data_IF_783428338609
#
_entry.id   IF_783428338609
#
_cell.length_a   1.000
_cell.length_b   1.000
_cell.length_c   1.000
_cell.angle_alpha   90.00
_cell.angle_beta   90.00
_cell.angle_gamma   90.00
#
_symmetry.space_group_name_H-M   'P 1'
#
loop_
_entity.id
_entity.type
_entity.pdbx_description
1 polymer ?
#
# COMPACT_ATOMS: atom_id res chain seq x y z
N UNK A 1 -56.11 -21.83 16.75
CA UNK A 1 -56.66 -20.81 17.34
C UNK A 1 -57.04 -19.66 16.67
N UNK A 2 -58.53 -19.36 16.23
CA UNK A 2 -58.07 -17.62 14.85
C UNK A 2 -58.21 -16.98 15.87
N UNK A 3 -57.11 -16.31 15.74
CA UNK A 3 -57.28 -14.95 16.88
C UNK A 3 -57.64 -13.78 15.56
N UNK A 4 -58.72 -13.29 15.99
CA UNK A 4 -59.44 -12.27 15.61
C UNK A 4 -58.88 -10.92 15.09
N UNK A 5 -59.23 -10.51 14.03
CA UNK A 5 -58.32 -9.21 13.32
C UNK A 5 -58.07 -7.85 14.54
N UNK A 6 -59.22 -7.95 15.59
CA UNK A 6 -58.66 -6.43 15.91
C UNK A 6 -57.66 -6.87 17.08
N UNK A 7 -57.46 -8.31 17.43
CA UNK A 7 -55.91 -9.00 18.50
C UNK A 7 -54.87 -8.19 17.76
N UNK A 8 -54.93 -8.44 16.32
CA UNK A 8 -53.58 -8.24 15.61
C UNK A 8 -53.05 -6.59 15.68
N UNK A 9 -54.23 -5.93 15.54
CA UNK A 9 -54.11 -4.40 15.32
C UNK A 9 -53.74 -3.48 16.43
N UNK A 10 -54.49 -4.19 17.51
CA UNK A 10 -53.85 -3.74 18.84
C UNK A 10 -51.99 -4.05 19.23
N UNK A 11 -51.92 -5.49 18.60
CA UNK A 11 -50.15 -5.69 19.07
C UNK A 11 -49.41 -5.45 18.27
N UNK A 12 -49.92 -4.42 17.12
CA UNK A 12 -49.45 -3.46 16.05
C UNK A 12 -49.06 -2.21 16.49
N UNK A 13 -50.73 -1.38 17.46
CA UNK A 13 -50.02 -0.14 17.96
C UNK A 13 -48.93 -0.40 18.80
N UNK A 14 -49.42 -1.31 20.62
CA UNK A 14 -48.55 -1.44 21.22
C UNK A 14 -47.25 -1.96 20.88
N UNK A 15 -46.55 -2.51 19.44
CA UNK A 15 -45.25 -2.86 19.26
C UNK A 15 -44.89 -1.24 18.71
N UNK A 16 -45.38 -0.92 17.93
CA UNK A 16 -45.28 0.51 17.71
C UNK A 16 -44.93 1.83 19.02
N UNK A 17 -45.81 1.76 19.95
CA UNK A 17 -45.20 2.39 21.05
C UNK A 17 -43.67 1.98 21.71
N UNK A 18 -42.95 0.66 22.26
CA UNK A 18 -42.09 0.35 22.39
C UNK A 18 -40.82 0.29 21.56
N UNK A 19 -41.42 0.10 19.92
CA UNK A 19 -40.16 0.30 19.00
C UNK A 19 -41.27 0.52 17.84
N UNK A 20 -40.66 1.50 17.39
CA UNK A 20 -40.58 2.46 16.30
C UNK A 20 -38.59 3.06 15.47
N UNK A 21 -39.11 3.42 13.99
CA UNK A 21 -37.56 3.69 13.68
C UNK A 21 -37.19 5.06 14.39
N UNK A 22 -38.16 5.74 14.91
CA UNK A 22 -37.51 7.25 15.75
C UNK A 22 -36.48 6.56 16.92
N UNK A 23 -37.53 6.02 17.77
CA UNK A 23 -36.79 4.89 19.11
C UNK A 23 -35.22 4.22 18.80
N UNK A 24 -35.02 3.86 17.50
CA UNK A 24 -33.92 2.83 17.33
C UNK A 24 -33.12 4.30 16.28
N UNK A 25 -33.07 5.16 15.93
CA UNK A 25 -32.74 6.28 14.96
C UNK A 25 -31.95 6.85 16.52
N UNK A 26 -33.15 7.04 17.60
CA UNK A 26 -32.19 8.18 18.94
C UNK A 26 -30.95 7.80 19.58
N UNK A 27 -31.34 6.26 19.68
CA UNK A 27 -30.38 5.53 20.06
C UNK A 27 -30.28 4.64 21.14
N UNK A 28 -31.57 5.40 21.55
CA UNK A 28 -32.83 4.65 22.60
C UNK A 28 -32.32 3.13 22.97
N UNK A 29 -31.58 3.00 24.30
CA UNK A 29 -31.40 1.19 24.40
C UNK A 29 -32.55 0.77 25.43
N UNK A 30 -33.47 -0.02 24.80
CA UNK A 30 -34.61 -0.72 26.11
C UNK A 30 -34.31 -0.61 27.26
N UNK A 31 -34.56 -0.51 28.27
CA UNK A 31 -34.44 -1.30 29.72
C UNK A 31 -34.41 -3.04 29.55
N UNK A 32 -34.00 -3.72 30.69
CA UNK A 32 -34.15 -5.08 30.20
C UNK A 32 -35.93 -5.59 30.51
N UNK A 33 -36.61 -4.79 30.99
CA UNK A 33 -38.03 -5.27 31.68
C UNK A 33 -38.78 -4.56 30.23
N UNK A 34 -38.65 -3.37 29.60
CA UNK A 34 -39.31 -3.13 27.83
C UNK A 34 -38.67 -4.00 27.13
N UNK A 35 -37.37 -4.32 27.17
CA UNK A 35 -36.91 -5.06 26.15
C UNK A 35 -37.04 -7.00 26.03
N UNK A 36 -37.43 -7.16 27.18
CA UNK A 36 -38.22 -8.41 27.95
C UNK A 36 -40.12 -8.04 26.89
N UNK A 37 -40.70 -7.72 27.04
CA UNK A 37 -41.65 -7.32 26.59
C UNK A 37 -41.67 -7.14 25.20
N UNK A 38 -40.97 -6.53 24.25
CA UNK A 38 -40.86 -5.93 23.43
C UNK A 38 -40.55 -7.63 22.54
N UNK A 39 -39.89 -8.28 23.02
CA UNK A 39 -39.67 -10.17 22.85
C UNK A 39 -40.53 -10.93 22.38
N UNK A 40 -41.44 -10.56 24.08
CA UNK A 40 -42.69 -11.56 24.10
C UNK A 40 -43.67 -10.68 22.74
N UNK A 41 -43.99 -9.52 22.38
CA UNK A 41 -44.60 -9.27 21.38
C UNK A 41 -43.75 -10.13 20.18
N UNK A 42 -42.91 -10.18 19.68
CA UNK A 42 -41.87 -10.54 19.01
C UNK A 42 -42.67 -11.88 18.43
N UNK A 43 -42.58 -12.81 19.60
CA UNK A 43 -43.31 -14.24 19.83
C UNK A 43 -44.47 -14.40 19.44
N UNK A 44 -45.48 -13.22 20.14
CA UNK A 44 -46.80 -13.44 19.18
C UNK A 44 -47.55 -12.92 18.16
N UNK A 45 -46.42 -11.66 17.89
CA UNK A 45 -46.57 -11.49 16.05
C UNK A 45 -45.88 -12.45 15.44
N UNK A 46 -45.17 -13.33 15.43
CA UNK A 46 -44.58 -14.33 14.87
C UNK A 46 -45.44 -15.74 14.47
N UNK A 47 -46.12 -16.46 15.59
CA UNK A 47 -46.81 -17.09 15.90
C UNK A 47 -47.92 -16.91 15.03
N UNK A 48 -48.82 -15.89 15.07
CA UNK A 48 -49.95 -14.75 14.16
C UNK A 48 -49.36 -14.96 12.69
N UNK A 49 -47.82 -14.59 12.19
CA UNK A 49 -47.35 -15.30 10.59
C UNK A 49 -47.42 -16.24 10.56
N UNK A 50 -47.10 -17.32 11.11
CA UNK A 50 -46.70 -18.59 11.02
C UNK A 50 -47.98 -19.11 10.55
N UNK A 51 -49.07 -19.00 11.97
CA UNK A 51 -50.04 -20.15 11.52
C UNK A 51 -51.05 -19.46 10.46
N UNK A 52 -51.25 -18.28 9.94
CA UNK A 52 -51.55 -17.32 8.65
C UNK A 52 -51.00 -17.90 7.34
N UNK A 53 -49.54 -18.74 7.15
CA UNK A 53 -49.08 -18.83 6.15
C UNK A 53 -49.53 -20.67 5.86
N UNK A 54 -50.23 -21.12 6.84
CA UNK A 54 -50.36 -22.81 7.00
C UNK A 54 -52.02 -22.81 6.93
N UNK A 55 -52.67 -22.02 6.92
CA UNK A 55 -53.95 -21.97 6.87
C UNK A 55 -54.88 -21.74 5.30
N UNK A 56 -54.27 -21.24 4.55
CA UNK A 56 -54.81 -20.87 3.50
C UNK A 56 -55.76 -20.10 3.23
N UNK A 57 -55.65 -19.05 4.37
CA UNK A 57 -56.43 -17.89 4.73
C UNK A 57 -56.01 -16.46 3.92
N UNK A 58 -56.77 -16.26 3.40
CA UNK A 58 -56.52 -14.65 2.25
C UNK A 58 -56.56 -13.62 3.32
N UNK A 59 -55.24 -13.64 4.47
CA UNK A 59 -54.98 -12.36 5.02
C UNK A 59 -54.61 -11.61 3.41
N UNK A 60 -55.27 -10.38 3.94
CA UNK A 60 -54.71 -8.74 3.02
C UNK A 60 -53.20 -9.23 3.04
N UNK A 61 -52.32 -8.82 1.69
CA UNK A 61 -51.08 -8.86 1.74
C UNK A 61 -50.48 -7.26 2.59
N UNK A 62 -51.61 -6.74 2.45
CA UNK A 62 -51.03 -5.22 3.81
C UNK A 62 -51.06 -5.59 4.51
N UNK A 63 -51.38 -6.48 5.22
CA UNK A 63 -51.43 -7.03 7.20
C UNK A 63 -50.64 -7.78 7.17
N UNK A 64 -50.05 -8.77 6.54
CA UNK A 64 -49.12 -9.45 6.36
C UNK A 64 -47.76 -8.54 6.29
N UNK A 65 -47.59 -7.74 5.66
CA UNK A 65 -46.26 -6.69 5.29
C UNK A 65 -46.38 -5.52 6.60
N UNK A 66 -47.09 -5.44 7.59
CA UNK A 66 -47.15 -4.83 8.65
C UNK A 66 -46.47 -5.83 10.15
N UNK A 67 -46.91 -6.90 9.82
CA UNK A 67 -46.62 -8.10 10.74
C UNK A 67 -45.59 -7.88 10.81
N UNK A 68 -44.61 -8.11 9.37
CA UNK A 68 -43.51 -8.65 9.30
C UNK A 68 -42.56 -7.48 9.31
N UNK A 69 -42.93 -6.15 8.93
CA UNK A 69 -42.22 -4.78 9.69
C UNK A 69 -42.29 -4.50 10.92
N UNK A 70 -43.01 -5.00 12.22
CA UNK A 70 -43.48 -4.67 13.31
C UNK A 70 -42.08 -5.65 14.17
N UNK A 71 -42.31 -6.93 13.41
CA UNK A 71 -41.49 -7.99 13.71
C UNK A 71 -40.36 -7.37 13.64
N UNK A 72 -39.85 -7.11 12.15
CA UNK A 72 -38.36 -7.03 12.32
C UNK A 72 -38.03 -5.63 13.09
N UNK A 73 -38.85 -4.19 13.16
CA UNK A 73 -38.25 -3.10 13.92
C UNK A 73 -38.36 -3.79 15.33
N UNK A 74 -39.41 -4.68 16.01
CA UNK A 74 -38.86 -4.90 17.37
C UNK A 74 -37.56 -5.81 17.57
N UNK A 75 -37.21 -6.62 16.67
CA UNK A 75 -35.90 -7.46 16.30
C UNK A 75 -34.83 -6.79 16.77
N UNK A 76 -35.25 -5.67 15.62
CA UNK A 76 -34.11 -4.49 15.57
C UNK A 76 -33.83 -3.75 16.82
N UNK A 77 -35.02 -3.39 18.04
CA UNK A 77 -34.82 -2.61 18.89
C UNK A 77 -34.29 -3.19 19.93
N UNK A 78 -34.11 -4.75 20.17
CA UNK A 78 -33.63 -5.32 20.86
C UNK A 78 -32.17 -5.95 20.77
N UNK A 79 -31.89 -5.92 19.67
CA UNK A 79 -30.58 -6.43 19.20
C UNK A 79 -29.41 -6.34 20.17
N UNK A 80 -28.69 -7.53 20.36
CA UNK A 80 -27.33 -7.00 21.43
C UNK A 80 -26.74 -6.05 20.98
N UNK A 81 -26.48 -5.59 19.29
CA UNK A 81 -25.58 -4.65 18.75
C UNK A 81 -25.63 -3.27 18.70
N UNK A 82 -27.07 -2.84 19.92
CA UNK A 82 -27.24 -1.45 19.77
C UNK A 82 -26.69 -1.82 21.34
N UNK A 83 -26.20 -2.24 21.91
CA UNK A 83 -25.22 -2.04 23.11
C UNK A 83 -24.37 -1.70 23.10
N UNK A 84 -23.31 -2.26 22.22
CA UNK A 84 -21.89 -1.75 21.80
C UNK A 84 -22.04 -0.26 21.50
N UNK A 85 -21.08 0.37 22.55
CA UNK A 85 -20.86 1.84 22.50
C UNK A 85 -19.97 2.35 21.21
N UNK A 86 -20.12 3.68 20.93
CA UNK A 86 -19.40 4.16 19.50
C UNK A 86 -18.11 3.96 19.17
N UNK A 87 -17.44 3.77 20.52
CA UNK A 87 -15.71 3.65 20.24
C UNK A 87 -15.26 2.43 20.11
N UNK A 88 -16.50 1.65 20.36
CA UNK A 88 -16.09 0.38 20.17
C UNK A 88 -16.47 -0.26 18.65
N UNK A 89 -17.72 0.39 17.95
CA UNK A 89 -18.16 0.61 16.91
C UNK A 89 -16.74 1.24 15.95
N UNK A 90 -16.08 2.32 16.55
CA UNK A 90 -14.96 3.09 15.79
C UNK A 90 -13.99 1.84 15.62
N UNK A 91 -13.51 1.12 16.64
CA UNK A 91 -12.44 0.01 16.69
C UNK A 91 -12.93 -0.95 15.18
N UNK A 92 -13.73 -1.33 14.94
CA UNK A 92 -14.60 -2.40 14.52
C UNK A 92 -14.55 -2.16 13.58
N UNK A 93 -14.90 -0.89 13.12
CA UNK A 93 -14.68 -0.36 10.89
C UNK A 93 -13.48 0.29 11.26
N UNK A 94 -12.84 0.31 11.88
CA UNK A 94 -10.85 0.84 11.15
C UNK A 94 -10.54 -0.75 11.02
N UNK A 95 -10.51 -1.36 11.95
CA UNK A 95 -10.36 -3.26 11.16
C UNK A 95 -10.92 -3.80 10.45
N UNK A 96 -12.50 -3.57 10.03
CA UNK A 96 -12.95 -3.90 9.16
C UNK A 96 -12.98 -3.16 8.15
N UNK A 97 -11.99 -2.40 7.86
CA UNK A 97 -11.98 -1.71 6.25
C UNK A 97 -10.93 -2.79 5.37
N UNK A 98 -11.29 -2.51 4.44
CA UNK A 98 -10.88 -3.29 3.29
C UNK A 98 -9.62 -2.81 3.19
N UNK A 99 -8.70 -4.03 2.84
CA UNK A 99 -6.64 -3.63 2.16
C UNK A 99 -6.88 -2.28 1.26
N UNK A 100 -7.50 -2.21 0.17
CA UNK A 100 -7.77 -1.66 -0.57
C UNK A 100 -9.17 -0.56 -0.84
N UNK A 101 -9.01 -0.45 0.30
CA UNK A 101 -10.26 0.84 0.73
C UNK A 101 -9.63 2.27 0.23
N UNK A 102 -8.20 2.81 0.20
CA UNK A 102 -7.54 3.36 0.36
C UNK A 102 -7.19 3.76 -1.44
N UNK A 103 -7.75 2.52 -2.29
CA UNK A 103 -7.58 2.89 -3.68
C UNK A 103 -8.65 3.09 -4.80
N UNK A 104 -9.73 2.25 -3.84
CA UNK A 104 -11.46 2.81 -4.20
C UNK A 104 -11.69 4.19 -4.25
N UNK A 105 -12.53 4.08 -5.77
CA UNK A 105 -12.84 4.82 -6.56
C UNK A 105 -13.77 5.69 -5.27
N UNK A 106 -14.11 7.37 -5.45
CA UNK A 106 -15.02 8.30 -4.42
C UNK A 106 -15.99 7.65 -4.72
N UNK A 107 -16.31 6.87 -5.34
CA UNK A 107 -18.09 6.94 -5.74
C UNK A 107 -18.45 5.47 -4.82
N UNK A 108 -16.90 5.13 -4.17
CA UNK A 108 -17.46 3.48 -3.35
C UNK A 108 -17.61 3.57 -2.32
N UNK A 109 -19.01 3.26 -1.25
CA UNK A 109 -19.39 3.54 0.11
C UNK A 109 -18.65 2.37 0.97
N UNK A 110 -18.50 2.49 2.19
CA UNK A 110 -18.34 1.53 3.01
C UNK A 110 -19.52 0.60 3.00
N UNK A 111 -19.27 -0.67 3.32
CA UNK A 111 -20.61 -1.36 3.82
C UNK A 111 -21.46 -1.15 5.13
N UNK A 112 -20.66 -0.81 5.78
CA UNK A 112 -21.02 -0.59 6.99
C UNK A 112 -21.98 0.75 7.40
N UNK A 113 -22.01 2.07 6.55
CA UNK A 113 -22.51 3.03 6.23
C UNK A 113 -23.78 2.57 5.82
N UNK A 114 -24.01 1.50 4.90
CA UNK A 114 -25.09 1.15 4.32
C UNK A 114 -26.24 -0.09 5.48
N UNK A 115 -25.69 -0.19 6.78
CA UNK A 115 -26.31 -1.77 7.48
C UNK A 115 -27.27 -0.79 8.38
N UNK A 116 -27.13 0.50 9.04
CA UNK A 116 -28.48 0.95 9.47
C UNK A 116 -28.00 2.25 10.17
N UNK A 117 -29.21 2.74 10.54
CA UNK A 117 -28.84 4.58 10.64
C UNK A 117 -27.57 4.69 11.49
N UNK A 118 -27.96 4.30 12.44
CA UNK A 118 -26.71 3.97 13.86
C UNK A 118 -25.44 3.83 13.62
N UNK A 119 -25.05 2.69 12.90
CA UNK A 119 -24.03 2.83 12.06
C UNK A 119 -23.29 3.64 11.04
N UNK A 120 -24.14 4.43 10.08
CA UNK A 120 -23.87 5.39 9.07
C UNK A 120 -23.37 6.68 9.83
N UNK A 121 -24.51 6.71 10.95
CA UNK A 121 -23.94 7.86 11.98
C UNK A 121 -22.25 8.02 12.44
N UNK A 122 -22.21 6.84 13.00
CA UNK A 122 -20.80 6.59 13.44
C UNK A 122 -19.85 6.59 12.35
N UNK A 123 -19.84 5.89 11.16
CA UNK A 123 -19.28 5.98 10.04
C UNK A 123 -19.08 7.41 9.25
N UNK A 124 -20.02 8.20 9.19
CA UNK A 124 -19.59 9.46 8.93
C UNK A 124 -18.98 10.47 9.87
N UNK A 125 -19.35 10.33 11.21
CA UNK A 125 -18.66 10.88 12.04
C UNK A 125 -17.20 10.27 11.94
N UNK A 126 -16.66 9.41 11.92
CA UNK A 126 -15.28 9.40 11.33
C UNK A 126 -14.43 9.86 10.31
N UNK A 127 -14.06 10.66 10.44
CA UNK A 127 -13.36 11.93 9.43
C UNK A 127 -11.91 11.12 8.74
N UNK A 128 -11.09 10.40 9.18
CA UNK A 128 -9.94 9.24 9.01
C UNK A 128 -10.18 7.92 8.06
N UNK A 129 -11.50 7.57 8.01
CA UNK A 129 -12.33 7.15 7.35
C UNK A 129 -12.44 7.65 5.78
N UNK A 130 -12.16 8.71 5.62
CA UNK A 130 -12.78 9.32 4.76
C UNK A 130 -11.16 10.10 4.19
N UNK A 131 -10.75 10.01 4.27
CA UNK A 131 -9.09 11.25 4.07
C UNK A 131 -8.73 10.37 2.81
N UNK A 132 -8.88 9.47 2.48
CA UNK A 132 -8.53 9.22 0.78
C UNK A 132 -9.19 9.39 -0.03
N UNK A 133 -9.26 10.26 -1.51
CA UNK A 133 -9.92 10.64 -2.69
C UNK A 133 -9.11 10.24 -3.71
N UNK A 134 -9.79 9.02 -3.96
CA UNK A 134 -9.22 8.35 -5.24
C UNK A 134 -10.38 9.10 -6.45
N UNK A 135 -10.04 9.70 -7.18
CA UNK A 135 -10.15 10.23 -7.98
C UNK A 135 -10.33 10.44 -10.09
N UNK A 136 -11.31 10.46 -10.92
CA UNK A 136 -10.40 10.51 -11.95
C UNK A 136 -10.82 12.16 -12.48
N UNK A 137 -10.72 12.01 -13.82
CA UNK A 137 -10.50 13.44 -15.13
C UNK A 137 -12.23 13.63 -14.82
N UNK A 138 -13.08 12.20 -14.61
CA UNK A 138 -14.49 12.43 -15.18
C UNK A 138 -15.28 12.43 -13.60
N UNK A 139 -14.44 12.00 -12.76
CA UNK A 139 -15.10 11.71 -11.51
C UNK A 139 -15.94 12.97 -11.07
N UNK A 140 -17.76 12.41 -10.43
CA UNK A 140 -18.81 13.48 -9.87
C UNK A 140 -18.28 14.39 -8.84
N UNK A 141 -18.97 15.58 -8.92
CA UNK A 141 -18.91 16.39 -7.83
C UNK A 141 -19.49 15.67 -6.51
N UNK A 142 -20.97 15.63 -6.73
CA UNK A 142 -21.36 14.77 -5.51
C UNK A 142 -20.54 14.16 -4.59
N UNK A 143 -19.98 12.80 -5.39
CA UNK A 143 -19.49 12.13 -3.85
C UNK A 143 -18.30 12.42 -3.59
N UNK A 144 -17.43 13.36 -4.31
CA UNK A 144 -16.76 13.89 -4.08
C UNK A 144 -17.11 15.26 -2.57
N UNK A 145 -17.69 16.13 -2.52
CA UNK A 145 -18.40 17.34 -1.98
C UNK A 145 -18.44 16.38 -0.80
N UNK A 146 -19.31 15.35 -0.67
CA UNK A 146 -19.82 14.70 0.71
C UNK A 146 -18.29 13.70 1.36
N UNK A 147 -17.49 13.37 1.00
CA UNK A 147 -16.15 12.43 1.29
C UNK A 147 -15.65 14.11 2.08
N UNK A 148 -14.97 15.18 1.28
CA UNK A 148 -14.70 16.20 1.72
C UNK A 148 -15.28 16.87 3.20
N UNK A 149 -16.67 16.94 2.90
CA UNK A 149 -17.09 17.18 4.11
C UNK A 149 -16.66 16.00 5.23
N UNK A 150 -16.79 14.85 5.58
CA UNK A 150 -16.74 13.58 6.30
C UNK A 150 -15.54 13.76 6.72
N UNK A 151 -14.23 14.05 5.75
CA UNK A 151 -12.98 14.40 6.39
C UNK A 151 -12.29 15.62 7.08
N UNK A 152 -13.82 16.36 7.40
CA UNK A 152 -13.18 17.29 7.98
C UNK A 152 -12.36 18.12 8.12
N UNK A 153 -11.26 18.38 8.88
CA UNK A 153 -10.19 19.35 9.01
C UNK A 153 -8.72 17.78 8.51
N UNK A 154 -8.75 16.47 8.46
CA UNK A 154 -7.81 15.83 8.42
C UNK A 154 -7.10 15.77 7.03
N UNK A 155 -5.75 15.69 7.11
CA UNK A 155 -4.60 15.61 6.24
C UNK A 155 -5.93 15.08 4.79
N UNK A 156 -5.48 15.35 3.81
CA UNK A 156 -5.86 14.71 2.49
C UNK A 156 -4.65 13.49 2.41
N UNK A 157 -5.16 12.49 1.30
CA UNK A 157 -4.62 11.58 0.14
C UNK A 157 -5.15 11.73 -1.11
N UNK A 158 -4.91 12.45 -1.75
CA UNK A 158 -5.54 12.30 -3.35
C UNK A 158 -4.69 11.38 -4.08
N UNK A 159 -5.62 10.67 -4.94
CA UNK A 159 -5.15 10.28 -6.12
C UNK A 159 -6.07 10.01 -7.23
N UNK A 160 -4.95 11.12 -8.54
CA UNK A 160 -5.55 11.61 -9.52
C UNK A 160 -5.55 10.40 -10.53
N UNK A 161 -6.38 9.81 -10.97
CA UNK A 161 -6.20 8.54 -12.37
C UNK A 161 -6.60 9.04 -13.56
N UNK A 162 -6.07 8.68 -14.74
CA UNK A 162 -6.98 8.58 -15.93
C UNK A 162 -7.37 6.98 -15.96
N UNK A 163 -8.40 6.90 -15.66
CA UNK A 163 -8.87 5.30 -15.90
C UNK A 163 -9.36 5.10 -17.39
N UNK A 164 -9.47 5.94 -18.20
CA UNK A 164 -9.40 5.87 -19.75
C UNK A 164 -8.90 6.44 -20.59
N UNK A 165 -7.43 6.35 -20.59
CA UNK A 165 -6.56 7.00 -20.99
C UNK A 165 -6.94 7.36 -22.63
N UNK A 166 -7.44 6.31 -23.33
CA UNK A 166 -8.05 6.32 -24.53
C UNK A 166 -9.16 6.82 -24.84
N UNK A 167 -9.99 7.20 -23.75
CA UNK A 167 -11.28 8.55 -24.14
C UNK A 167 -11.29 9.43 -24.35
N UNK A 168 -10.78 10.36 -24.95
CA UNK A 168 -10.72 11.60 -25.04
C UNK A 168 -12.29 12.24 -24.81
N UNK A 169 -12.66 12.15 -23.25
CA UNK A 169 -13.53 12.81 -22.62
C UNK A 169 -12.96 14.36 -21.49
N UNK A 170 -13.99 15.50 -21.74
CA UNK A 170 -13.02 16.23 -21.51
C UNK A 170 -13.33 16.41 -19.75
N UNK A 171 -13.02 16.70 -19.12
CA UNK A 171 -12.71 16.68 -17.54
C UNK A 171 -13.97 17.40 -16.84
N UNK A 172 -14.52 16.58 -15.87
CA UNK A 172 -14.96 17.52 -15.10
C UNK A 172 -14.24 18.54 -14.19
N UNK A 173 -14.54 19.50 -14.95
CA UNK A 173 -13.87 21.05 -14.48
C UNK A 173 -14.32 21.10 -12.68
N UNK A 174 -15.51 21.41 -12.82
CA UNK A 174 -16.47 21.47 -11.03
C UNK A 174 -15.67 20.82 -10.01
N UNK A 175 -15.43 19.45 -10.60
CA UNK A 175 -14.68 18.31 -9.26
C UNK A 175 -13.18 19.11 -9.29
N UNK A 176 -12.79 19.02 -10.00
CA UNK A 176 -11.18 19.51 -10.05
C UNK A 176 -11.23 20.55 -9.47
N UNK A 177 -11.93 21.61 -9.65
CA UNK A 177 -11.95 23.19 -8.46
C UNK A 177 -12.37 22.54 -7.55
N UNK A 178 -12.98 21.96 -6.82
CA UNK A 178 -13.20 21.82 -5.49
C UNK A 178 -12.17 20.88 -4.83
N UNK A 179 -11.66 19.72 -5.43
CA UNK A 179 -10.68 19.27 -4.74
C UNK A 179 -9.17 19.34 -4.54
N UNK A 180 -9.07 20.81 -5.70
CA UNK A 180 -8.04 21.59 -5.16
C UNK A 180 -8.03 22.71 -4.42
N UNK A 181 -9.51 23.48 -4.24
CA UNK A 181 -9.35 24.49 -3.52
C UNK A 181 -9.18 23.69 -1.63
N UNK A 182 -9.17 22.47 -1.70
CA UNK A 182 -8.10 21.95 -0.69
C UNK A 182 -6.81 21.12 -0.28
N UNK A 183 -6.60 21.85 -1.52
CA UNK A 183 -4.82 21.56 -1.37
C UNK A 183 -4.00 21.84 -0.50
N UNK A 184 -4.70 22.95 0.54
CA UNK A 184 -3.52 23.47 1.74
C UNK A 184 -3.79 22.34 2.94
N UNK A 185 -4.36 21.06 2.95
CA UNK A 185 -4.29 19.97 3.23
C UNK A 185 -3.96 18.70 2.94
N UNK A 186 -3.57 19.02 1.40
CA UNK A 186 -3.05 17.54 0.75
C UNK A 186 -1.59 16.82 1.23
N UNK A 187 -1.55 15.74 1.64
CA UNK A 187 -0.76 15.66 2.55
C UNK A 187 0.76 14.58 1.40
N UNK A 188 -0.63 13.83 1.04
CA UNK A 188 -0.54 12.70 0.19
C UNK A 188 -0.94 12.73 -1.49
N UNK A 189 -0.16 12.78 -2.69
CA UNK A 189 -0.30 12.84 -3.71
C UNK A 189 -0.48 11.85 -4.41
N UNK A 190 -0.81 11.21 -5.51
CA UNK A 190 -0.42 10.00 -6.74
C UNK A 190 -0.84 10.72 -7.43
N UNK A 191 -0.31 10.57 -8.72
CA UNK A 191 -0.95 11.36 -10.04
C UNK A 191 -0.30 10.06 -11.07
N UNK A 192 -1.21 9.46 -11.53
CA UNK A 192 -0.77 8.37 -12.62
C UNK A 192 -1.51 8.89 -13.85
N UNK A 193 -0.40 8.64 -15.19
CA UNK A 193 -0.13 9.28 -16.29
C UNK A 193 -0.47 10.81 -16.02
N UNK A 194 0.83 11.28 -15.18
CA UNK A 194 -0.07 12.90 -14.87
C UNK A 194 0.72 13.37 -16.03
N UNK A 195 1.96 12.84 -17.08
CA UNK A 195 2.13 13.94 -18.05
C UNK A 195 1.45 14.10 -19.33
N UNK A 196 0.69 12.88 -19.57
CA UNK A 196 -0.85 13.15 -20.24
C UNK A 196 -1.93 14.12 -19.98
N UNK A 197 -2.02 13.84 -18.50
CA UNK A 197 -3.04 14.77 -17.75
C UNK A 197 -2.73 16.08 -17.35
N UNK A 198 -1.73 16.68 -17.78
CA UNK A 198 -1.23 17.71 -17.26
C UNK A 198 -1.90 18.92 -17.75
N UNK A 199 -1.97 19.16 -19.09
CA UNK A 199 -2.43 20.05 -20.23
C UNK A 199 -3.81 20.68 -19.58
N UNK A 200 -4.62 19.20 -18.80
CA UNK A 200 -5.75 19.21 -18.54
C UNK A 200 -5.86 20.19 -17.17
N UNK A 201 -4.96 20.04 -16.45
CA UNK A 201 -5.08 20.26 -14.79
C UNK A 201 -4.66 21.45 -14.57
N UNK A 202 -3.55 21.79 -15.55
CA UNK A 202 -2.89 23.33 -15.45
C UNK A 202 -3.84 24.51 -15.16
N UNK A 203 -5.15 24.47 -15.78
CA UNK A 203 -5.72 25.66 -15.54
C UNK A 203 -6.21 25.90 -13.93
N UNK A 204 -6.21 24.85 -13.37
CA UNK A 204 -6.74 24.61 -12.14
C UNK A 204 -5.81 24.50 -11.28
N UNK A 205 -4.31 24.41 -11.49
CA UNK A 205 -2.89 23.71 -10.27
C UNK A 205 -3.34 24.76 -9.42
N UNK A 206 -3.04 24.08 -8.01
CA UNK A 206 -2.86 24.86 -6.72
C UNK A 206 -1.26 25.80 -6.80
N UNK A 207 -1.12 26.84 -6.60
CA UNK A 207 -0.01 27.87 -6.45
C UNK A 207 0.42 27.22 -5.33
N UNK A 208 0.05 26.47 -4.09
CA UNK A 208 1.13 26.23 -2.99
C UNK A 208 0.53 25.09 -2.75
N UNK A 209 1.32 23.80 -1.81
CA UNK A 209 0.81 22.83 -1.34
C UNK A 209 1.46 22.69 0.02
N UNK A 210 0.98 23.59 0.64
CA UNK A 210 2.11 23.81 2.10
C UNK A 210 2.02 21.99 3.64
N UNK A 211 1.39 20.85 3.13
CA UNK A 211 1.05 19.95 4.03
C UNK A 211 1.89 18.79 3.28
N UNK A 212 1.91 19.34 2.20
CA UNK A 212 2.30 17.86 1.30
C UNK A 212 3.46 17.04 1.49
N UNK A 213 3.75 16.00 1.50
CA UNK A 213 5.16 15.34 2.19
C UNK A 213 5.36 14.33 1.43
N UNK A 214 4.41 13.14 0.96
CA UNK A 214 4.16 12.17 -0.23
C UNK A 214 3.75 12.78 -1.34
N UNK A 215 4.63 12.51 -2.51
CA UNK A 215 4.41 12.49 -4.01
C UNK A 215 4.73 11.19 -4.78
N UNK A 216 3.94 10.69 -5.41
CA UNK A 216 3.79 9.50 -6.68
C UNK A 216 3.52 10.47 -7.70
N UNK A 217 4.42 9.88 -8.90
CA UNK A 217 3.84 10.58 -10.28
C UNK A 217 4.68 9.31 -11.04
N UNK A 218 3.61 9.21 -12.32
CA UNK A 218 3.93 8.81 -13.28
C UNK A 218 3.99 9.67 -13.97
N UNK A 219 5.70 10.46 -14.49
CA UNK A 219 5.92 11.34 -15.53
C UNK A 219 6.15 10.84 -17.13
N UNK A 220 6.48 9.93 -17.46
CA UNK A 220 6.50 9.38 -18.76
C UNK A 220 8.04 9.50 -19.15
N UNK A 221 7.71 10.66 -20.32
CA UNK A 221 9.06 10.97 -20.84
C UNK A 221 9.11 12.69 -20.15
N UNK A 222 7.85 13.39 -19.48
CA UNK A 222 8.34 14.74 -19.55
C UNK A 222 8.21 14.82 -18.05
N UNK A 223 9.32 14.57 -17.34
CA UNK A 223 9.50 14.47 -15.69
C UNK A 223 10.07 15.90 -15.64
N UNK A 224 10.97 17.06 -16.31
CA UNK A 224 11.50 18.48 -16.59
C UNK A 224 9.65 19.32 -16.10
N UNK A 225 8.82 19.04 -17.07
CA UNK A 225 7.90 19.35 -17.11
C UNK A 225 6.81 19.20 -15.88
N UNK A 226 6.74 18.20 -14.87
CA UNK A 226 6.36 17.99 -14.18
C UNK A 226 6.14 18.37 -12.88
N UNK A 227 7.65 18.48 -12.60
CA UNK A 227 8.79 19.18 -11.60
C UNK A 227 8.14 20.29 -11.39
N UNK A 228 8.00 20.90 -11.98
CA UNK A 228 7.87 22.48 -12.35
C UNK A 228 6.52 23.19 -11.22
N UNK A 229 5.75 22.02 -11.21
CA UNK A 229 4.28 22.41 -10.74
C UNK A 229 4.47 21.94 -9.26
N UNK A 230 5.47 21.16 -8.81
CA UNK A 230 5.82 21.21 -7.13
C UNK A 230 6.74 21.85 -6.84
N UNK A 231 8.03 22.45 -7.93
CA UNK A 231 9.26 22.88 -7.05
C UNK A 231 9.21 23.87 -6.35
N UNK A 232 8.42 24.69 -6.68
CA UNK A 232 8.04 26.02 -5.64
C UNK A 232 6.72 25.74 -5.07
N UNK A 233 6.08 25.16 -5.35
CA UNK A 233 4.74 24.77 -4.47
C UNK A 233 4.96 23.73 -3.56
N UNK A 234 5.36 23.22 -3.29
CA UNK A 234 5.30 21.84 -2.55
C UNK A 234 6.78 21.77 -1.51
N UNK A 235 7.45 22.67 -0.27
CA UNK A 235 8.99 22.57 -0.62
C UNK A 235 9.06 21.65 0.66
N UNK A 236 7.90 20.93 1.49
CA UNK A 236 7.76 20.42 2.20
C UNK A 236 7.81 18.40 1.84
N UNK A 237 8.19 18.12 0.56
CA UNK A 237 8.27 16.75 -0.20
C UNK A 237 9.61 16.37 0.51
N UNK A 238 9.01 14.75 1.53
CA UNK A 238 9.92 13.99 1.83
C UNK A 238 9.84 12.79 1.51
N UNK A 239 8.89 12.11 0.97
CA UNK A 239 8.62 11.49 -0.43
C UNK A 239 8.73 11.09 -1.09
N UNK A 240 9.44 10.56 -2.51
CA UNK A 240 8.75 10.79 -4.05
C UNK A 240 8.86 9.33 -4.31
N UNK A 241 8.30 9.16 -5.35
CA UNK A 241 8.01 7.67 -5.91
C UNK A 241 7.94 8.11 -7.22
N UNK A 242 8.59 7.89 -7.98
CA UNK A 242 8.64 8.17 -10.04
C UNK A 242 8.48 7.25 -10.54
N UNK A 243 7.92 6.66 -12.04
CA UNK A 243 7.35 5.76 -12.62
C UNK A 243 7.88 6.83 -14.00
N UNK A 244 8.58 6.19 -14.60
CA UNK A 244 9.63 6.34 -15.88
C UNK A 244 9.19 5.73 -17.00
N UNK A 245 8.42 6.01 -18.09
CA UNK A 245 8.38 5.51 -19.81
C UNK A 245 9.82 5.09 -19.75
N UNK A 246 10.58 6.43 -20.58
CA UNK A 246 11.87 7.09 -20.27
C UNK A 246 12.09 8.02 -20.14
N UNK A 247 13.69 8.04 -19.73
CA UNK A 247 14.16 9.13 -19.27
C UNK A 247 15.16 9.81 -20.42
N UNK A 248 14.91 11.05 -21.00
CA UNK A 248 15.77 11.45 -22.15
C UNK A 248 16.46 12.69 -21.66
N UNK A 249 16.62 13.09 -20.42
CA UNK A 249 17.13 14.20 -19.65
C UNK A 249 17.44 13.70 -18.49
N UNK A 250 18.80 14.54 -18.19
CA UNK A 250 19.10 14.38 -16.73
C UNK A 250 18.05 14.56 -15.54
N UNK A 251 18.18 13.98 -14.75
CA UNK A 251 16.45 13.98 -13.66
C UNK A 251 17.25 15.35 -12.77
N UNK A 252 16.87 16.29 -12.36
CA UNK A 252 16.90 17.02 -11.12
C UNK A 252 15.81 17.15 -10.62
N UNK A 253 16.11 17.11 -9.03
CA UNK A 253 15.36 17.04 -7.72
C UNK A 253 15.36 18.27 -7.63
N UNK A 254 14.20 18.81 -6.95
CA UNK A 254 13.91 20.03 -6.19
C UNK A 254 14.85 20.59 -5.12
N UNK A 255 15.64 21.40 -5.33
CA UNK A 255 16.77 21.39 -3.81
C UNK A 255 15.80 21.95 -2.85
N UNK A 256 14.68 22.53 -2.74
CA UNK A 256 14.11 22.43 -1.57
C UNK A 256 13.64 21.61 -0.53
N UNK A 257 13.61 19.86 -1.45
CA UNK A 257 13.11 19.04 -0.94
C UNK A 257 14.34 17.75 -0.30
N UNK A 258 13.94 17.95 1.31
CA UNK A 258 14.60 17.41 2.23
C UNK A 258 14.34 15.31 1.81
N UNK A 259 14.58 14.80 1.08
CA UNK A 259 13.62 13.52 0.44
C UNK A 259 14.64 12.41 1.37
N UNK A 260 13.82 11.79 2.36
CA UNK A 260 14.00 10.73 3.12
C UNK A 260 13.65 9.28 2.23
N UNK A 261 12.53 9.41 1.74
CA UNK A 261 12.39 8.16 0.85
C UNK A 261 12.35 8.29 -0.61
N UNK A 262 12.93 7.93 -1.72
CA UNK A 262 13.40 7.80 -2.96
C UNK A 262 12.40 6.40 -3.76
N UNK A 263 11.63 6.26 -4.53
CA UNK A 263 11.52 5.35 -5.13
C UNK A 263 11.39 5.81 -6.75
N UNK A 264 12.38 5.22 -7.64
CA UNK A 264 12.21 5.18 -8.78
C UNK A 264 12.14 3.90 -9.38
N UNK A 265 11.52 3.98 -10.86
CA UNK A 265 10.84 2.70 -11.65
C UNK A 265 11.24 3.23 -12.97
N UNK A 266 11.74 2.48 -13.69
CA UNK A 266 12.03 2.91 -15.00
C UNK A 266 11.28 1.17 -16.07
N UNK A 267 9.82 2.00 -16.19
CA UNK A 267 9.15 0.68 -16.73
C UNK A 267 9.09 0.35 -18.16
N UNK A 268 10.61 0.53 -19.29
CA UNK A 268 11.20 0.17 -19.92
C UNK A 268 12.55 -0.15 -20.27
N UNK A 269 12.94 -0.71 -20.91
CA UNK A 269 14.30 -1.43 -21.36
C UNK A 269 15.07 -0.67 -21.19
N UNK A 270 14.72 0.92 -21.64
CA UNK A 270 15.91 2.12 -21.74
C UNK A 270 16.48 2.72 -20.27
N UNK A 271 15.64 2.62 -18.94
CA UNK A 271 16.22 3.02 -17.84
C UNK A 271 18.00 2.84 -17.48
N UNK A 272 18.34 4.14 -17.79
CA UNK A 272 19.87 3.91 -17.62
C UNK A 272 20.21 4.77 -15.61
N UNK A 273 21.32 4.03 -15.34
CA UNK A 273 21.74 4.31 -14.02
C UNK A 273 22.52 5.50 -14.01
N UNK A 274 23.46 5.61 -14.84
CA UNK A 274 23.84 6.65 -15.08
C UNK A 274 23.27 7.89 -14.79
N UNK A 275 21.94 8.22 -15.52
CA UNK A 275 21.21 9.27 -15.82
C UNK A 275 21.07 9.73 -14.29
N UNK A 276 20.70 9.09 -12.92
CA UNK A 276 20.42 9.39 -12.06
C UNK A 276 21.51 9.45 -11.14
N UNK A 277 22.54 9.23 -11.26
CA UNK A 277 24.14 8.87 -10.30
C UNK A 277 24.42 10.40 -9.98
N UNK A 278 24.12 11.78 -10.52
CA UNK A 278 24.17 13.08 -9.93
C UNK A 278 23.26 13.37 -9.15
N UNK A 279 21.68 12.92 -9.66
CA UNK A 279 20.50 13.58 -8.89
C UNK A 279 20.62 12.93 -7.33
N UNK A 280 20.90 11.68 -7.54
CA UNK A 280 21.51 10.69 -6.12
C UNK A 280 22.19 11.56 -5.03
N UNK A 281 23.72 11.69 -5.70
CA UNK A 281 24.75 12.13 -5.14
C UNK A 281 24.12 13.39 -4.34
N UNK A 282 23.40 14.33 -4.60
CA UNK A 282 22.84 15.51 -4.18
C UNK A 282 21.80 15.18 -2.87
N UNK A 283 20.67 14.19 -2.99
CA UNK A 283 20.13 14.08 -1.86
C UNK A 283 20.42 12.46 -0.96
N UNK A 284 21.47 12.20 -1.17
CA UNK A 284 22.09 11.05 -0.34
C UNK A 284 22.79 11.13 0.88
N UNK A 285 22.51 12.37 1.76
CA UNK A 285 22.75 12.83 2.77
C UNK A 285 21.69 12.70 3.95
N UNK A 286 20.22 12.65 3.52
CA UNK A 286 19.06 12.54 3.97
C UNK A 286 18.25 11.41 3.89
N UNK A 287 18.33 10.68 2.59
CA UNK A 287 17.69 9.52 2.45
C UNK A 287 17.98 8.39 3.41
N UNK A 288 16.98 7.35 3.54
CA UNK A 288 16.74 6.88 4.55
C UNK A 288 16.46 4.94 3.89
N UNK A 289 15.39 5.23 2.88
CA UNK A 289 15.12 4.15 1.96
C UNK A 289 15.33 4.65 0.70
N UNK A 290 15.69 4.07 -0.14
CA UNK A 290 15.90 3.96 -1.66
C UNK A 290 15.61 2.83 -2.02
N UNK A 291 14.74 2.84 -3.32
CA UNK A 291 14.38 1.99 -4.19
C UNK A 291 14.53 2.09 -5.51
N UNK A 292 15.05 1.45 -6.51
CA UNK A 292 15.50 1.59 -7.82
C UNK A 292 15.10 0.01 -8.69
N UNK A 293 13.94 0.67 -9.87
CA UNK A 293 14.19 -0.70 -11.06
C UNK A 293 14.71 -0.02 -11.88
N UNK A 294 15.85 -0.36 -12.37
CA UNK A 294 16.49 -0.08 -13.48
C UNK A 294 17.08 -1.14 -14.40
N UNK A 295 16.20 -1.23 -15.53
CA UNK A 295 16.79 -2.19 -16.53
C UNK A 295 18.57 -2.49 -16.70
N UNK A 296 19.06 -1.41 -17.02
CA UNK A 296 20.43 -1.14 -18.07
C UNK A 296 21.63 -0.15 -17.26
N UNK A 297 22.91 -0.71 -17.03
CA UNK A 297 23.58 0.01 -16.45
C UNK A 297 23.97 1.59 -16.88
N UNK A 298 24.18 1.64 -18.44
CA UNK A 298 24.66 2.59 -19.02
C UNK A 298 25.84 2.92 -18.74
N UNK A 299 26.19 3.83 -19.65
CA UNK A 299 28.30 4.43 -19.34
C UNK A 299 28.19 4.97 -17.98
N UNK A 300 28.50 4.05 -16.80
CA UNK A 300 28.92 4.29 -15.88
C UNK A 300 30.15 4.59 -15.72
N UNK A 301 30.79 5.41 -16.33
CA UNK A 301 32.41 5.58 -15.98
C UNK A 301 32.53 5.27 -14.86
N UNK A 302 34.19 4.34 -14.73
CA UNK A 302 34.87 4.08 -13.58
C UNK A 302 34.79 5.11 -12.39
N UNK A 303 35.15 6.41 -13.20
CA UNK A 303 35.06 7.89 -12.32
C UNK A 303 34.22 8.07 -11.39
N UNK A 304 33.04 8.07 -11.50
CA UNK A 304 32.05 7.96 -10.95
C UNK A 304 32.63 7.66 -9.55
N UNK A 305 32.74 9.16 -8.56
CA UNK A 305 32.85 8.84 -7.06
C UNK A 305 31.92 7.99 -6.56
N UNK A 306 32.07 7.67 -5.42
CA UNK A 306 31.24 7.03 -4.67
C UNK A 306 30.38 7.78 -3.82
N UNK A 307 29.46 7.51 -3.93
CA UNK A 307 28.38 8.32 -2.99
C UNK A 307 28.00 7.97 -1.57
N UNK A 308 28.31 8.80 -0.75
CA UNK A 308 28.00 8.67 0.42
C UNK A 308 26.48 8.83 0.87
N UNK A 309 25.80 7.51 1.97
CA UNK A 309 24.32 7.52 2.11
C UNK A 309 24.64 7.24 3.52
N UNK A 310 25.22 8.45 4.65
CA UNK A 310 25.15 8.40 5.73
C UNK A 310 24.08 7.66 6.32
N UNK A 311 23.02 8.07 6.26
CA UNK A 311 21.40 7.45 6.46
C UNK A 311 20.88 6.73 6.15
N UNK A 312 21.44 5.98 5.12
CA UNK A 312 20.42 5.01 4.40
C UNK A 312 20.25 3.85 5.11
N UNK A 313 19.16 3.04 5.34
CA UNK A 313 18.74 1.86 6.10
C UNK A 313 18.06 0.64 5.12
N UNK A 314 17.28 1.28 4.62
CA UNK A 314 16.58 0.15 3.61
C UNK A 314 17.09 0.60 2.03
N UNK A 315 17.60 -0.51 1.27
CA UNK A 315 17.96 -0.18 0.23
C UNK A 315 17.06 -1.49 -0.95
N UNK A 316 16.71 -1.04 -2.01
CA UNK A 316 15.98 -2.58 -2.79
C UNK A 316 16.41 -1.37 -4.20
N UNK A 317 17.32 -2.91 -5.00
CA UNK A 317 17.73 -2.52 -6.17
C UNK A 317 17.62 -3.73 -6.97
N UNK A 318 16.56 -3.50 -8.14
CA UNK A 318 16.39 -4.40 -9.05
C UNK A 318 17.37 -3.98 -10.57
N UNK A 319 17.67 -4.99 -11.05
CA UNK A 319 18.21 -5.14 -12.27
C UNK A 319 19.29 -4.47 -12.31
N UNK A 320 19.68 -3.84 -13.46
CA UNK A 320 21.06 -2.29 -13.74
C UNK A 320 21.13 -1.84 -12.51
N UNK A 321 20.37 -1.72 -11.55
CA UNK A 321 20.35 -1.06 -10.06
C UNK A 321 21.35 -1.36 -9.60
N UNK A 322 21.49 -2.50 -9.60
CA UNK A 322 22.34 -3.70 -8.02
C UNK A 322 23.66 -3.21 -8.82
N UNK A 323 24.33 -2.45 -9.69
CA UNK A 323 25.91 -1.87 -9.83
C UNK A 323 25.70 -0.28 -9.18
N UNK A 324 24.83 -0.01 -8.53
CA UNK A 324 24.80 1.64 -7.86
C UNK A 324 25.71 1.45 -6.43
N UNK A 325 25.49 -0.39 -6.17
CA UNK A 325 26.59 -0.73 -5.00
C UNK A 325 27.81 -0.79 -5.66
N UNK A 326 28.73 -0.75 -6.92
CA UNK A 326 29.74 -0.28 -6.67
C UNK A 326 30.56 1.31 -6.21
N UNK A 327 29.33 1.96 -6.42
CA UNK A 327 29.65 3.55 -6.76
C UNK A 327 28.66 4.16 -5.23
N UNK A 328 28.25 3.40 -4.74
CA UNK A 328 27.64 3.54 -3.22
C UNK A 328 28.57 3.50 -1.82
N UNK A 329 28.21 3.90 -0.27
CA UNK A 329 28.54 3.81 0.18
C UNK A 329 27.83 3.85 1.97
N UNK A 330 26.93 3.20 2.63
CA UNK A 330 26.03 3.27 3.34
C UNK A 330 26.90 2.80 4.54
N UNK A 331 27.06 2.90 5.64
CA UNK A 331 27.29 2.39 7.01
C UNK A 331 26.02 2.22 7.35
N UNK A 332 25.15 2.65 7.67
CA UNK A 332 23.76 2.26 8.82
C UNK A 332 22.94 1.55 8.06
N UNK A 333 23.21 0.89 6.66
CA UNK A 333 22.69 -0.32 6.18
C UNK A 333 21.76 -1.20 7.07
N UNK A 334 20.78 -1.66 7.43
CA UNK A 334 19.84 -2.87 7.85
C UNK A 334 19.50 -3.44 7.24
N UNK A 335 18.74 -3.40 6.15
CA UNK A 335 18.21 -4.15 5.19
C UNK A 335 18.58 -3.80 3.93
N UNK A 336 18.74 -4.83 2.69
CA UNK A 336 19.33 -4.83 1.96
C UNK A 336 18.38 -6.07 0.86
N UNK A 337 17.37 -5.71 -0.11
CA UNK A 337 16.94 -6.15 -1.23
C UNK A 337 17.46 -6.28 -2.59
N UNK A 338 18.10 -7.36 -3.13
CA UNK A 338 18.68 -7.36 -4.99
C UNK A 338 17.84 -8.80 -5.78
N UNK A 339 17.37 -8.04 -6.92
CA UNK A 339 16.76 -9.18 -7.55
C UNK A 339 17.26 -8.36 -8.67
N UNK A 340 18.30 -9.44 -9.16
CA UNK A 340 18.76 -10.12 -10.24
C UNK A 340 18.25 -9.93 -11.75
N UNK A 341 18.14 -9.73 -12.63
CA UNK A 341 17.90 -10.39 -14.16
C UNK A 341 18.46 -12.22 -14.06
N UNK A 342 17.21 -12.69 -14.62
CA UNK A 342 17.43 -14.16 -14.58
C UNK A 342 18.81 -14.62 -16.25
N UNK A 343 18.55 -13.22 -17.27
CA UNK A 343 18.93 -13.86 -18.52
C UNK A 343 20.20 -13.06 -18.76
N UNK A 344 21.33 -13.54 -18.78
CA UNK A 344 22.69 -13.37 -19.31
C UNK A 344 23.39 -12.08 -20.14
N UNK A 345 22.14 -10.80 -20.16
CA UNK A 345 22.42 -9.44 -21.10
C UNK A 345 23.66 -9.27 -20.11
N UNK A 346 24.31 -9.07 -19.50
CA UNK A 346 25.74 -8.65 -18.98
C UNK A 346 26.19 -9.54 -18.19
N UNK A 347 27.43 -9.54 -18.65
CA UNK A 347 28.78 -10.08 -18.31
C UNK A 347 29.38 -10.22 -16.79
N UNK A 348 28.67 -8.84 -16.10
CA UNK A 348 29.23 -8.62 -14.76
C UNK A 348 28.37 -9.04 -13.38
N UNK A 349 29.06 -9.49 -12.88
CA UNK A 349 28.17 -10.35 -11.14
C UNK A 349 27.98 -9.08 -10.49
N UNK A 350 26.35 -9.42 -10.08
CA UNK A 350 25.73 -8.65 -8.82
C UNK A 350 26.43 -8.72 -7.71
N UNK A 351 26.67 -9.76 -7.40
CA UNK A 351 27.20 -10.23 -6.13
C UNK A 351 28.81 -9.42 -6.17
N UNK A 352 29.44 -9.19 -7.10
CA UNK A 352 30.84 -8.30 -7.08
C UNK A 352 30.23 -7.03 -6.70
N UNK A 353 29.72 -6.74 -7.12
CA UNK A 353 28.71 -5.04 -6.70
C UNK A 353 28.56 -5.17 -5.75
N UNK A 354 27.94 -6.25 -4.51
CA UNK A 354 27.32 -6.09 -3.14
C UNK A 354 28.34 -6.32 -2.37
N UNK A 355 29.52 -7.37 -2.94
CA UNK A 355 30.43 -6.68 -2.03
C UNK A 355 31.60 -5.82 -1.86
N UNK A 356 31.58 -4.90 -3.00
CA UNK A 356 31.66 -3.84 -2.85
C UNK A 356 31.38 -2.88 -2.05
N UNK A 357 29.94 -2.36 -2.61
CA UNK A 357 29.23 -1.87 -1.30
C UNK A 357 29.46 -2.18 0.76
N UNK A 358 29.96 -3.63 0.95
CA UNK A 358 29.79 -4.06 1.70
C UNK A 358 31.05 -3.44 2.08
N UNK A 359 32.36 -4.05 1.62
CA UNK A 359 33.57 -3.58 2.07
C UNK A 359 34.09 -1.31 2.35
N UNK A 360 32.99 -1.08 1.10
CA UNK A 360 32.96 0.02 1.49
C UNK A 360 32.63 1.39 2.16
N UNK A 361 31.40 0.49 3.12
CA UNK A 361 30.53 0.81 3.75
C UNK A 361 31.05 0.57 5.60
N UNK A 362 31.90 -0.20 5.46
CA UNK A 362 32.52 -0.85 6.79
C UNK A 362 33.61 -0.20 7.00
N UNK A 363 33.97 0.71 5.76
CA UNK A 363 35.39 1.16 5.93
C UNK A 363 35.03 2.80 6.84
N UNK A 364 34.32 3.09 6.25
CA UNK A 364 33.60 4.51 7.05
C UNK A 364 32.62 4.49 7.99
N UNK A 365 32.19 3.68 8.54
CA UNK A 365 32.08 3.25 10.01
C UNK A 365 33.20 2.91 10.82
N UNK A 366 32.60 3.19 11.84
CA UNK A 366 33.44 2.82 13.22
C UNK A 366 33.00 1.78 13.75
N UNK A 367 32.82 0.69 12.82
CA UNK A 367 32.31 -0.87 13.68
C UNK A 367 31.33 -2.03 12.11
N UNK A 368 31.40 -2.46 12.49
CA UNK A 368 30.78 -3.81 11.72
C UNK A 368 29.55 -3.02 10.92
N UNK A 369 28.90 -3.47 9.69
CA UNK A 369 27.89 -3.27 9.10
C UNK A 369 26.73 -3.59 9.94
N UNK A 370 25.55 -2.75 10.62
CA UNK A 370 24.14 -3.59 11.06
C UNK A 370 23.12 -3.97 10.15
N UNK A 371 23.72 -5.37 9.15
CA UNK A 371 22.64 -5.29 8.54
C UNK A 371 22.16 -6.54 8.84
N UNK A 372 20.89 -6.46 8.85
CA UNK A 372 19.91 -7.53 9.80
C UNK A 372 19.26 -8.58 8.88
N UNK A 373 18.93 -7.84 7.53
CA UNK A 373 18.17 -8.52 6.92
C UNK A 373 18.76 -8.34 5.09
N UNK A 374 19.03 -9.18 4.53
CA UNK A 374 19.62 -9.66 3.25
C UNK A 374 18.64 -10.47 2.16
N UNK A 375 17.44 -9.71 1.16
CA UNK A 375 16.95 -10.93 0.30
C UNK A 375 18.01 -10.53 -1.26
N UNK A 376 18.05 -12.19 -1.78
CA UNK A 376 18.55 -12.10 -2.21
C UNK A 376 17.86 -13.02 -4.05
N UNK A 377 17.28 -12.00 -4.88
CA UNK A 377 16.89 -13.19 -5.86
C UNK A 377 17.21 -12.73 -7.33
N UNK A 378 17.63 -13.89 -8.22
CA UNK A 378 18.17 -14.16 -9.61
C UNK A 378 19.35 -13.50 -9.27
N UNK A 379 20.07 -13.73 -8.54
CA UNK A 379 21.48 -12.80 -8.05
C UNK A 379 22.73 -13.75 -9.39
N UNK A 380 24.11 -12.76 -9.89
CA UNK A 380 24.69 -13.65 -10.52
C UNK A 380 25.93 -13.85 -10.16
N UNK A 381 26.67 -14.37 -10.18
CA UNK A 381 28.19 -14.42 -9.42
C UNK A 381 29.11 -15.32 -10.56
N UNK A 382 30.56 -14.51 -10.81
CA UNK A 382 31.62 -15.02 -11.51
C UNK A 382 32.47 -15.83 -10.28
N UNK A 383 32.76 -15.54 -9.32
CA UNK A 383 33.83 -16.35 -8.24
C UNK A 383 32.84 -16.65 -7.39
N UNK A 384 33.03 -18.15 -7.01
CA UNK A 384 33.16 -19.03 -5.54
C UNK A 384 32.84 -18.31 -4.70
N UNK A 385 34.39 -17.27 -4.29
CA UNK A 385 34.03 -17.01 -3.28
C UNK A 385 34.39 -15.45 -2.84
N UNK A 386 33.17 -15.10 -3.72
CA UNK A 386 32.79 -13.36 -3.63
C UNK A 386 31.13 -13.68 -2.39
N UNK A 387 30.39 -14.57 -2.53
CA UNK A 387 29.31 -14.99 -1.74
C UNK A 387 29.66 -15.34 -0.81
N UNK A 388 31.21 -16.31 -0.18
CA UNK A 388 30.95 -16.21 1.07
C UNK A 388 31.77 -15.30 1.46
N UNK A 389 32.66 -14.86 0.83
CA UNK A 389 33.20 -12.55 1.67
C UNK A 389 31.99 -12.09 1.90
N UNK A 390 30.96 -11.89 0.93
CA UNK A 390 29.96 -11.06 1.39
C UNK A 390 29.48 -11.74 2.68
N UNK A 391 28.92 -12.69 2.97
CA UNK A 391 28.50 -13.50 4.18
C UNK A 391 29.53 -13.14 5.38
N UNK A 392 30.63 -13.20 5.26
CA UNK A 392 31.81 -13.29 6.83
C UNK A 392 31.65 -11.69 7.00
N UNK A 393 31.19 -10.92 5.70
CA UNK A 393 31.25 -9.17 6.39
C UNK A 393 30.02 -9.14 7.12
N UNK A 394 29.10 -9.65 7.16
CA UNK A 394 27.81 -9.52 7.47
C UNK A 394 27.26 -10.85 9.19
N UNK A 395 28.28 -10.70 10.09
CA UNK A 395 28.15 -11.16 11.20
C UNK A 395 26.59 -11.46 12.04
N UNK A 396 26.27 -9.72 11.74
CA UNK A 396 24.84 -9.41 12.65
C UNK A 396 23.86 -9.81 11.82
N UNK A 397 23.83 -10.50 10.67
CA UNK A 397 22.71 -10.91 9.48
C UNK A 397 22.24 -11.85 10.53
N UNK A 398 19.94 -11.56 10.47
CA UNK A 398 19.46 -12.00 11.37
C UNK A 398 18.48 -12.61 10.51
N UNK A 399 18.02 -12.44 9.08
CA UNK A 399 17.28 -12.98 7.83
C UNK A 399 17.64 -13.21 6.75
N UNK A 400 18.45 -14.09 6.29
CA UNK A 400 18.54 -13.92 5.25
C UNK A 400 17.57 -14.96 3.99
N UNK A 401 17.26 -14.28 2.76
CA UNK A 401 16.36 -14.81 1.83
C UNK A 401 17.36 -15.03 0.61
N UNK A 402 17.06 -16.04 -0.47
CA UNK A 402 18.21 -16.34 -1.82
C UNK A 402 16.87 -17.18 -2.30
N UNK A 403 16.50 -16.73 -3.62
CA UNK A 403 15.13 -16.98 -4.44
C UNK A 403 16.28 -17.43 -5.70
N UNK A 404 15.73 -18.09 -6.42
CA UNK A 404 16.28 -18.67 -7.99
C UNK A 404 15.47 -18.98 -8.49
N UNK A 405 14.57 -18.40 -9.70
CA UNK A 405 14.15 -19.14 -10.46
C UNK A 405 14.83 -19.99 -11.23
N UNK A 406 14.02 -21.30 -11.77
CA UNK A 406 14.58 -22.60 -12.50
C UNK A 406 13.91 -21.59 -14.06
N UNK A 407 15.13 -21.86 -14.63
CA UNK A 407 15.22 -21.96 -16.37
C UNK A 407 13.77 -22.69 -16.43
N UNK A 408 12.49 -22.00 -16.88
CA UNK A 408 11.57 -22.09 -17.96
C UNK A 408 11.80 -23.24 -19.24
N UNK A 409 12.06 -24.05 -19.16
CA UNK A 409 12.29 -25.25 -20.52
C UNK A 409 12.71 -25.29 -22.05
N UNK A 410 13.15 -23.87 -22.40
CA UNK A 410 13.78 -23.62 -23.60
C UNK A 410 15.13 -24.15 -23.36
N UNK A 411 15.79 -25.02 -24.68
CA UNK A 411 16.55 -26.03 -24.64
C UNK A 411 17.74 -25.63 -24.31
N UNK A 412 18.16 -24.51 -23.68
CA UNK A 412 19.63 -23.84 -23.53
C UNK A 412 19.99 -24.68 -21.69
N UNK A 413 21.36 -25.35 -21.63
CA UNK A 413 21.76 -25.59 -20.33
C UNK A 413 21.31 -25.31 -19.22
N UNK A 414 21.00 -25.80 -18.40
CA UNK A 414 20.04 -25.34 -16.92
C UNK A 414 21.41 -24.19 -16.37
N UNK A 415 21.33 -22.92 -16.41
CA UNK A 415 22.67 -22.46 -15.76
C UNK A 415 22.32 -23.27 -14.27
N UNK A 416 23.75 -23.62 -13.58
CA UNK A 416 23.80 -24.15 -12.23
C UNK A 416 23.40 -22.81 -11.48
N UNK A 417 22.55 -23.16 -10.32
CA UNK A 417 22.30 -22.38 -9.36
C UNK A 417 23.26 -21.80 -8.31
N UNK A 418 24.62 -20.85 -9.11
CA UNK A 418 25.27 -20.52 -8.64
C UNK A 418 25.51 -20.47 -7.54
N UNK A 419 24.67 -19.17 -6.69
CA UNK A 419 24.58 -18.80 -5.66
C UNK A 419 24.31 -19.76 -4.44
N UNK A 420 22.64 -20.29 -4.62
CA UNK A 420 22.10 -21.24 -4.02
C UNK A 420 23.66 -22.40 -4.01
N UNK A 421 24.04 -23.26 -4.45
CA UNK A 421 24.85 -24.24 -4.10
C UNK A 421 25.93 -23.64 -3.35
N UNK A 422 26.27 -22.52 -3.97
CA UNK A 422 27.37 -21.69 -3.33
C UNK A 422 27.32 -21.70 -1.72
N UNK A 423 26.50 -20.89 -1.60
CA UNK A 423 25.88 -20.80 -0.30
C UNK A 423 25.43 -22.04 0.36
N UNK A 424 24.93 -23.16 0.17
CA UNK A 424 24.61 -23.92 0.89
C UNK A 424 25.88 -25.18 1.05
N UNK A 425 27.22 -25.46 0.19
CA UNK A 425 28.38 -25.64 0.28
C UNK A 425 29.15 -24.86 1.55
N UNK A 426 29.22 -23.64 1.45
CA UNK A 426 29.77 -22.30 2.49
C UNK A 426 28.69 -22.57 3.99
N UNK A 427 27.87 -22.78 4.25
CA UNK A 427 27.16 -23.29 5.41
C UNK A 427 27.17 -24.71 5.60
N UNK A 428 27.65 -25.51 4.85
CA UNK A 428 27.54 -27.34 5.24
C UNK A 428 29.09 -27.39 5.69
N UNK A 429 29.96 -26.47 4.94
CA UNK A 429 31.43 -26.83 5.22
C UNK A 429 31.84 -26.18 6.76
N UNK A 430 31.97 -27.59 7.46
CA UNK A 430 33.02 -27.35 8.76
C UNK A 430 34.30 -26.89 8.07
N UNK A 431 35.07 -25.88 8.35
CA UNK A 431 36.02 -26.16 7.76
C UNK A 431 36.63 -25.52 9.53
N UNK A 432 37.73 -26.37 9.87
CA UNK A 432 39.10 -26.08 9.52
C UNK A 432 39.94 -27.47 10.55
N UNK A 433 40.93 -28.43 9.91
CA UNK A 433 42.13 -29.10 10.22
C UNK A 433 42.61 -28.39 11.47
N UNK A 434 42.53 -27.21 11.54
CA UNK A 434 43.33 -26.62 12.91
C UNK A 434 42.57 -26.55 14.33
N UNK A 435 40.89 -27.05 13.99
CA UNK A 435 40.23 -27.05 15.19
C UNK A 435 39.66 -26.04 16.02
N UNK A 436 39.76 -24.70 15.25
CA UNK A 436 39.22 -23.81 15.68
C UNK A 436 37.60 -23.18 15.90
N UNK A 437 36.78 -23.49 17.19
CA UNK A 437 35.62 -24.04 17.10
C UNK A 437 34.84 -22.23 16.72
N UNK A 438 35.41 -21.52 16.60
CA UNK A 438 35.22 -19.69 16.33
C UNK A 438 34.74 -19.39 14.93
N UNK A 439 35.40 -20.40 14.06
CA UNK A 439 36.11 -20.30 12.72
C UNK A 439 34.68 -20.63 11.74
N UNK A 440 34.02 -21.62 13.12
CA UNK A 440 32.85 -22.52 12.39
C UNK A 440 31.22 -21.58 11.72
N UNK A 441 31.38 -20.39 12.14
CA UNK A 441 29.86 -20.25 11.83
C UNK A 441 29.36 -18.69 10.94
N UNK A 442 29.38 -19.09 9.74
CA UNK A 442 29.75 -17.62 8.66
C UNK A 442 28.48 -16.92 9.09
N UNK A 443 27.38 -16.91 9.81
CA UNK A 443 26.52 -16.20 10.18
C UNK A 443 26.02 -16.76 11.57
N UNK A 444 26.68 -16.26 12.38
CA UNK A 444 26.11 -16.75 13.82
C UNK A 444 25.01 -16.26 14.32
N UNK A 445 25.02 -14.93 13.99
CA UNK A 445 23.18 -14.46 14.36
C UNK A 445 21.66 -14.62 13.67
N UNK A 446 22.20 -15.66 12.38
CA UNK A 446 21.07 -16.00 12.06
C UNK A 446 19.96 -16.55 12.70
N UNK A 447 18.55 -15.96 12.31
CA UNK A 447 17.63 -16.84 13.00
C UNK A 447 16.75 -17.33 11.89
N UNK A 448 16.86 -16.54 10.79
CA UNK A 448 15.87 -17.09 9.37
C UNK A 448 16.37 -17.01 8.66
N UNK A 449 16.08 -18.56 8.08
CA UNK A 449 16.84 -18.86 6.19
C UNK A 449 15.84 -19.34 5.76
N UNK A 450 15.32 -18.36 4.54
CA UNK A 450 14.48 -18.97 3.26
C UNK A 450 15.14 -19.10 2.14
N UNK A 451 14.86 -20.16 1.47
CA UNK A 451 15.84 -20.59 -0.13
C UNK A 451 14.54 -21.44 -0.63
N UNK A 452 14.39 -20.77 -1.74
CA UNK A 452 14.08 -20.88 -2.82
C UNK A 452 14.21 -21.19 -3.99
N UNK A 453 14.16 -22.26 -4.53
CA UNK A 453 14.68 -22.53 -5.98
C UNK A 453 13.57 -23.63 -6.89
N UNK A 454 13.62 -22.81 -8.01
CA UNK A 454 12.86 -23.56 -9.18
C UNK A 454 11.00 -23.38 -9.13
N UNK A 455 10.51 -22.49 -9.03
CA UNK A 455 9.31 -21.94 -8.55
C UNK A 455 8.51 -21.75 -10.11
N UNK A 456 7.85 -22.20 -10.39
CA UNK A 456 6.70 -22.08 -11.40
C UNK A 456 5.27 -22.11 -10.69
N UNK A 457 5.14 -20.71 -10.30
CA UNK A 457 4.13 -20.47 -9.27
C UNK A 457 3.60 -19.24 -10.11
N UNK A 458 2.92 -19.33 -10.85
CA UNK A 458 2.27 -18.35 -11.35
C UNK A 458 0.40 -18.19 -10.58
N UNK A 459 1.44 -17.07 -10.08
CA UNK A 459 0.41 -16.07 -9.38
C UNK A 459 0.42 -14.51 -9.61
N UNK A 460 0.23 -13.64 -10.26
CA UNK A 460 0.36 -11.83 -10.34
C UNK A 460 1.03 -11.33 -9.00
N UNK A 461 2.40 -10.94 -9.33
CA UNK A 461 2.64 -9.71 -8.65
C UNK A 461 2.22 -8.48 -9.26
N UNK A 462 0.64 -7.89 -8.71
CA UNK A 462 0.25 -6.65 -9.29
C UNK A 462 1.29 -5.41 -8.95
N UNK A 463 2.10 -4.61 -9.61
CA UNK A 463 2.78 -3.52 -9.07
C UNK A 463 2.08 -2.27 -9.48
#
# INVERSE_FOLDING_TARGET
MSFPPRDVEILLQEASSYANNELIRSGAIPSPEVGMHIRNIVDVLSDVSDSASIQDRTIDPAQTANVQEAIFICRATVAAIRRVPPELFASIFTMALPDYWSSLDIEETLNFAHTCYYWRRIALGMPQLWTHLCITLQTRTDPLAHRLQWSGNQPLHISIADKYPWENTAPNTETLRLVFMHSDRWSNVSLSNFHKMVGHLESFWPAEFPALKVLKMDVGEEHTKCFRYFEKAAPHVVSLELTFDHPWEPLVFPTAWNLVNLDLCFDHDEGRLALIMAPLAACAHSLVRLVLWITEIGDVEEQYKAICFPSLKDLSLTYGAIHLCRHAEAPMLAQVKLYGQPIRRWEESYMDSLHILLRRSQKCGEGMISLERLELENMTTTAYDTVVACLRLLPGLRSLKIEEEGESDDDREPLHSAILVTFLRAMTRRIDPTGDPSAIWVLPSLTRLEMKYGGVDGVRRGW
#
